data_IF_935833902261
#
_entry.id   IF_935833902261
#
_cell.length_a   1.000
_cell.length_b   1.000
_cell.length_c   1.000
_cell.angle_alpha   90.00
_cell.angle_beta   90.00
_cell.angle_gamma   90.00
#
_symmetry.space_group_name_H-M   'P 1'
#
loop_
_entity.id
_entity.type
_entity.pdbx_description
1 polymer ?
#
# COMPACT_ATOMS: atom_id res chain seq x y z
N UNK A 1 32.93 55.11 -3.94
CA UNK A 1 33.09 53.71 -4.01
C UNK A 1 31.79 53.03 -4.11
N UNK A 2 30.96 52.62 -5.07
CA UNK A 2 29.67 51.61 -4.86
C UNK A 2 29.89 50.36 -3.96
N UNK A 3 29.38 49.86 -2.79
CA UNK A 3 29.74 48.62 -2.01
C UNK A 3 29.53 47.33 -2.94
N UNK A 4 29.06 47.28 -4.01
CA UNK A 4 28.47 46.29 -4.86
C UNK A 4 29.26 45.14 -4.98
N UNK A 5 30.50 45.82 -5.21
CA UNK A 5 31.53 45.21 -5.88
C UNK A 5 32.24 44.39 -4.99
N UNK A 6 31.96 44.48 -3.42
CA UNK A 6 32.11 43.89 -2.41
C UNK A 6 31.77 41.93 -2.45
N UNK A 7 30.40 41.73 -3.19
CA UNK A 7 30.00 40.68 -2.95
C UNK A 7 29.73 40.28 -4.24
N UNK A 8 30.64 39.61 -4.65
CA UNK A 8 31.07 38.58 -5.67
C UNK A 8 30.65 37.17 -5.01
N UNK A 9 29.46 37.29 -5.01
CA UNK A 9 29.15 35.89 -4.27
C UNK A 9 29.06 35.56 -5.98
N UNK A 10 29.36 34.30 -5.84
CA UNK A 10 29.69 33.19 -7.16
C UNK A 10 28.46 32.80 -7.79
N UNK A 11 28.26 33.44 -9.19
CA UNK A 11 26.63 33.63 -9.79
C UNK A 11 26.37 31.97 -10.29
N UNK A 12 26.94 30.68 -9.48
CA UNK A 12 27.01 29.81 -9.52
C UNK A 12 25.92 29.27 -8.29
N UNK A 13 25.76 30.19 -7.92
CA UNK A 13 24.75 29.66 -6.77
C UNK A 13 23.33 30.23 -7.00
N UNK A 14 23.43 31.01 -7.82
CA UNK A 14 22.27 32.21 -8.54
C UNK A 14 21.33 31.07 -9.64
N UNK A 15 21.88 30.19 -10.10
CA UNK A 15 21.39 29.49 -10.88
C UNK A 15 20.65 27.81 -11.19
N UNK A 16 20.61 27.41 -9.63
CA UNK A 16 20.04 25.87 -9.63
C UNK A 16 18.56 26.74 -9.93
N UNK A 17 17.92 26.70 -10.82
CA UNK A 17 15.79 26.34 -10.40
C UNK A 17 15.87 25.69 -9.65
N UNK A 18 15.45 25.75 -8.57
CA UNK A 18 14.08 25.32 -7.85
C UNK A 18 13.46 24.15 -8.69
N UNK A 19 13.85 23.44 -8.89
CA UNK A 19 13.56 22.99 -10.21
C UNK A 19 11.91 21.52 -9.84
N UNK A 20 11.88 21.27 -8.06
CA UNK A 20 10.59 20.48 -8.07
C UNK A 20 10.25 20.70 -6.33
N UNK A 21 9.36 21.25 -6.05
CA UNK A 21 9.30 21.08 -4.69
C UNK A 21 9.31 20.26 -3.95
N UNK A 22 10.14 20.18 -3.01
CA UNK A 22 10.65 19.38 -1.88
C UNK A 22 9.79 19.51 -0.28
N UNK A 23 9.29 18.69 -0.43
CA UNK A 23 8.47 18.06 0.67
C UNK A 23 8.88 17.10 1.83
N UNK A 24 9.38 17.18 2.92
CA UNK A 24 9.74 16.35 3.77
C UNK A 24 11.39 15.72 3.62
N UNK A 25 11.59 16.48 2.22
CA UNK A 25 13.65 15.92 1.49
C UNK A 25 13.03 15.70 0.34
N UNK A 26 11.83 15.19 0.17
CA UNK A 26 11.65 14.13 -0.99
C UNK A 26 10.89 15.06 -2.03
N UNK A 27 10.92 14.64 -3.22
CA UNK A 27 10.07 15.57 -4.19
C UNK A 27 9.26 14.56 -4.80
N UNK A 28 7.61 15.48 -5.47
CA UNK A 28 6.91 14.97 -5.51
C UNK A 28 6.48 13.71 -6.10
N UNK A 29 7.55 13.35 -6.99
CA UNK A 29 7.77 11.85 -8.09
C UNK A 29 7.83 10.70 -6.70
N UNK A 30 9.18 11.09 -6.24
CA UNK A 30 9.25 10.08 -5.26
C UNK A 30 8.30 9.88 -3.94
N UNK A 31 7.10 11.23 -3.54
CA UNK A 31 6.23 10.58 -2.69
C UNK A 31 5.28 9.71 -3.59
N UNK A 32 4.49 10.13 -4.77
CA UNK A 32 3.94 9.32 -6.19
C UNK A 32 4.45 8.13 -5.86
N UNK A 33 5.52 7.46 -6.27
CA UNK A 33 5.96 6.16 -6.45
C UNK A 33 5.67 5.73 -5.15
N UNK A 34 6.11 5.99 -3.50
CA UNK A 34 6.16 5.58 -2.38
C UNK A 34 4.22 5.23 -1.62
N UNK A 35 3.28 6.11 -2.82
CA UNK A 35 2.10 5.79 -2.49
C UNK A 35 1.98 4.76 -3.04
N UNK A 36 2.03 4.55 -4.61
CA UNK A 36 2.22 3.83 -5.59
C UNK A 36 2.52 2.58 -5.39
N UNK A 37 3.42 2.26 -4.50
CA UNK A 37 4.25 1.39 -3.89
C UNK A 37 3.25 0.88 -2.54
N UNK A 38 3.00 1.00 -2.07
CA UNK A 38 2.14 0.95 -0.89
C UNK A 38 1.08 0.78 -1.27
N UNK A 39 -0.24 1.10 -2.07
CA UNK A 39 -1.24 0.87 -2.93
C UNK A 39 -0.85 -0.55 -3.55
N UNK A 40 0.36 -0.84 -3.90
CA UNK A 40 -0.05 -2.12 -4.64
C UNK A 40 0.55 -3.54 -3.71
N UNK A 41 1.32 -3.07 -2.82
CA UNK A 41 1.61 -4.31 -1.87
C UNK A 41 0.03 -3.93 -1.53
N UNK A 42 -0.51 -3.37 -1.22
CA UNK A 42 -2.08 -3.48 -0.37
C UNK A 42 -2.88 -4.51 -1.07
N UNK A 43 -3.21 -3.98 -2.49
CA UNK A 43 -3.16 -4.52 -3.30
C UNK A 43 -3.07 -6.09 -3.61
N UNK A 44 -1.81 -6.59 -3.53
CA UNK A 44 -0.87 -7.71 -3.65
C UNK A 44 -1.42 -8.37 -2.40
N UNK A 45 -1.28 -8.00 -1.38
CA UNK A 45 -1.99 -9.09 0.20
C UNK A 45 -3.20 -9.04 0.30
N UNK A 46 -4.50 -8.38 -0.50
CA UNK A 46 -5.69 -8.62 -0.82
C UNK A 46 -5.72 -10.11 -1.99
N UNK A 47 -5.40 -9.83 -2.97
CA UNK A 47 -5.22 -10.50 -4.13
C UNK A 47 -5.01 -12.20 -3.29
N UNK A 48 -3.80 -12.00 -2.57
CA UNK A 48 -3.37 -13.60 -1.50
C UNK A 48 -4.36 -14.01 -0.69
N UNK A 49 -5.03 -13.41 -0.12
CA UNK A 49 -6.33 -13.09 0.52
C UNK A 49 -7.61 -13.99 -0.27
N UNK A 50 -7.80 -13.02 -1.56
CA UNK A 50 -8.87 -13.58 -2.14
C UNK A 50 -8.23 -15.26 -2.80
N UNK A 51 -7.31 -15.64 -3.42
CA UNK A 51 -6.60 -16.74 -3.84
C UNK A 51 -7.17 -17.57 -2.73
N UNK A 52 -6.28 -17.69 -1.42
CA UNK A 52 -6.61 -18.58 0.00
C UNK A 52 -7.94 -18.86 0.35
N UNK A 53 -8.89 -17.85 -0.32
CA UNK A 53 -10.50 -17.98 -0.41
C UNK A 53 -10.92 -19.22 -1.01
N UNK A 54 -10.49 -19.03 -2.36
CA UNK A 54 -10.79 -19.93 -3.38
C UNK A 54 -9.99 -21.45 -3.32
N UNK A 55 -8.94 -21.56 -2.74
CA UNK A 55 -8.30 -22.72 -2.65
C UNK A 55 -9.03 -24.13 -2.18
N UNK A 56 -9.82 -23.47 -1.15
CA UNK A 56 -10.60 -24.86 -0.71
C UNK A 56 -11.63 -25.34 -1.61
N UNK A 57 -12.44 -24.62 -2.47
CA UNK A 57 -13.46 -24.64 -3.74
C UNK A 57 -12.44 -25.66 -5.05
N UNK A 58 -10.97 -25.74 -5.32
CA UNK A 58 -10.68 -26.16 -5.91
C UNK A 58 -9.13 -27.47 -5.49
N UNK A 59 -9.55 -27.74 -4.39
CA UNK A 59 -9.05 -29.17 -3.48
C UNK A 59 -10.20 -29.80 -2.95
N UNK A 60 -11.40 -29.61 -3.38
CA UNK A 60 -12.58 -30.05 -2.89
C UNK A 60 -13.39 -31.08 -4.05
N UNK A 61 -12.66 -31.11 -5.66
CA UNK A 61 -13.31 -31.80 -6.34
C UNK A 61 -12.97 -33.33 -6.42
N UNK A 62 -11.70 -33.53 -5.25
CA UNK A 62 -11.56 -35.25 -5.42
C UNK A 62 -11.62 -35.75 -4.31
N UNK A 63 -12.22 -35.88 -3.26
CA UNK A 63 -12.84 -35.55 -1.40
C UNK A 63 -14.31 -36.50 -1.57
N UNK A 64 -14.94 -36.44 -2.77
CA UNK A 64 -16.52 -36.83 -3.10
C UNK A 64 -16.85 -38.18 -3.05
N UNK A 65 -15.66 -39.20 -3.14
CA UNK A 65 -15.79 -40.43 -2.97
C UNK A 65 -15.62 -41.38 -1.75
N UNK A 66 -15.50 -41.05 -0.53
CA UNK A 66 -15.29 -41.58 0.66
C UNK A 66 -16.95 -41.98 1.09
N UNK A 67 -17.39 -42.61 0.17
CA UNK A 67 -18.60 -43.53 0.78
C UNK A 67 -18.75 -44.12 1.53
N UNK A 68 -18.34 -43.77 3.37
CA UNK A 68 -18.47 -44.72 4.09
C UNK A 68 -19.50 -45.18 4.65
N UNK A 69 -20.06 -46.22 4.65
CA UNK A 69 -21.30 -46.62 4.80
C UNK A 69 -21.83 -46.70 6.47
N UNK A 70 -23.14 -46.43 6.70
CA UNK A 70 -24.14 -46.09 7.65
C UNK A 70 -23.84 -46.80 9.16
N UNK A 71 -22.63 -46.32 9.98
CA UNK A 71 -22.45 -47.12 10.90
C UNK A 71 -21.70 -47.57 11.39
N UNK A 72 -20.39 -47.24 10.60
CA UNK A 72 -18.81 -46.83 11.14
C UNK A 72 -18.84 -45.56 11.73
N UNK A 73 -18.05 -44.72 12.73
CA UNK A 73 -17.85 -43.92 12.99
C UNK A 73 -16.79 -43.31 11.69
N UNK A 74 -17.35 -42.14 10.92
CA UNK A 74 -16.46 -41.22 10.18
C UNK A 74 -15.21 -40.56 10.77
N UNK A 75 -13.85 -41.86 10.88
CA UNK A 75 -12.82 -41.31 11.87
C UNK A 75 -12.51 -40.41 10.54
N UNK A 76 -12.76 -38.82 10.36
CA UNK A 76 -12.38 -37.72 10.17
C UNK A 76 -10.44 -37.83 10.03
N UNK A 77 -10.36 -37.67 8.21
CA UNK A 77 -8.97 -38.79 7.84
C UNK A 77 -8.08 -37.28 9.05
N UNK A 78 -6.72 -37.80 9.23
CA UNK A 78 -6.26 -36.85 9.79
C UNK A 78 -5.30 -35.72 8.30
N UNK A 79 -5.65 -35.97 7.27
CA UNK A 79 -5.08 -35.49 6.42
C UNK A 79 -6.22 -34.22 6.58
N UNK A 80 -7.35 -34.34 6.83
CA UNK A 80 -8.49 -33.54 5.94
C UNK A 80 -8.40 -32.11 8.01
N UNK A 81 -8.35 -32.90 8.38
CA UNK A 81 -8.03 -31.88 10.14
C UNK A 81 -6.43 -31.30 9.91
N UNK A 82 -6.00 -31.46 9.20
CA UNK A 82 -4.39 -30.93 8.51
C UNK A 82 -4.48 -30.06 7.44
N UNK A 83 -5.20 -30.06 6.73
CA UNK A 83 -5.35 -29.50 5.35
C UNK A 83 -6.20 -28.08 5.73
N UNK A 84 -7.21 -28.48 7.08
CA UNK A 84 -7.74 -27.22 7.77
C UNK A 84 -7.08 -26.22 8.51
N UNK A 85 -5.98 -27.01 9.23
CA UNK A 85 -5.35 -26.19 10.28
C UNK A 85 -4.09 -25.48 9.10
N UNK A 86 -3.51 -25.91 8.16
CA UNK A 86 -2.90 -25.08 7.45
C UNK A 86 -3.46 -23.75 6.59
N UNK A 87 -4.56 -24.12 5.97
CA UNK A 87 -5.44 -23.28 5.52
C UNK A 87 -6.28 -21.95 6.57
N UNK A 88 -6.53 -22.45 7.73
CA UNK A 88 -6.78 -21.34 8.88
C UNK A 88 -5.31 -20.66 8.99
N UNK A 89 -3.81 -21.34 9.13
CA UNK A 89 -3.11 -20.43 9.47
C UNK A 89 -2.37 -19.27 8.37
N UNK A 90 -2.87 -19.98 6.67
CA UNK A 90 -2.31 -19.37 5.73
C UNK A 90 -3.62 -18.02 5.53
N UNK A 91 -5.31 -18.23 6.23
CA UNK A 91 -6.08 -17.30 5.82
C UNK A 91 -5.30 -16.02 7.24
N UNK A 92 -4.91 -16.91 8.17
CA UNK A 92 -4.41 -15.76 9.42
C UNK A 92 -3.52 -14.76 9.32
N UNK A 93 -2.56 -15.19 8.52
CA UNK A 93 -1.22 -14.80 7.72
C UNK A 93 -1.49 -13.91 6.69
N UNK A 94 -2.32 -14.18 5.98
CA UNK A 94 -2.55 -13.26 4.96
C UNK A 94 -3.28 -12.33 5.41
N UNK A 95 -4.32 -12.15 6.60
CA UNK A 95 -4.70 -10.95 7.13
C UNK A 95 -3.96 -10.51 7.80
N UNK A 96 -3.01 -10.46 8.55
CA UNK A 96 -2.32 -9.80 9.00
C UNK A 96 -1.25 -9.06 8.07
N UNK A 97 -0.83 -9.64 6.98
CA UNK A 97 0.24 -8.85 5.73
C UNK A 97 -0.90 -7.48 4.91
N UNK A 98 -2.07 -8.26 5.12
CA UNK A 98 -3.24 -7.04 4.51
C UNK A 98 -3.19 -5.58 5.63
N UNK A 99 -3.51 -6.25 6.76
CA UNK A 99 -3.68 -5.20 7.84
C UNK A 99 -2.36 -4.85 7.80
N UNK A 100 -1.17 -4.93 7.86
CA UNK A 100 0.68 -4.31 8.09
C UNK A 100 0.57 -3.91 6.52
N UNK A 101 -0.03 -3.98 5.32
CA UNK A 101 0.12 -2.93 4.23
C UNK A 101 -0.74 -1.55 4.48
N UNK A 102 -1.93 -2.12 5.06
CA UNK A 102 -2.48 -0.59 5.83
C UNK A 102 -2.57 0.31 6.70
N UNK A 103 -1.73 -0.03 8.13
CA UNK A 103 -0.81 0.35 8.70
C UNK A 103 0.28 1.00 7.74
N UNK A 104 0.75 0.45 6.93
CA UNK A 104 2.13 1.13 5.90
C UNK A 104 1.20 2.21 5.13
N UNK A 105 0.43 2.29 4.82
CA UNK A 105 -0.35 3.32 4.04
C UNK A 105 -0.76 4.84 4.78
N UNK A 106 -1.70 4.24 6.14
CA UNK A 106 -1.51 5.05 6.63
C UNK A 106 -0.45 5.97 7.70
N UNK A 107 0.64 5.50 7.87
CA UNK A 107 1.72 5.65 8.13
C UNK A 107 2.30 6.38 6.96
N UNK A 108 2.40 6.44 5.96
CA UNK A 108 2.78 7.33 4.41
C UNK A 108 1.91 8.16 4.38
N UNK A 109 0.84 8.29 5.04
CA UNK A 109 -0.12 9.35 5.21
C UNK A 109 0.25 10.77 5.76
N UNK A 110 0.13 10.05 7.35
CA UNK A 110 0.79 10.78 8.42
C UNK A 110 2.04 10.99 8.08
N UNK A 111 3.01 11.08 7.49
CA UNK A 111 4.52 11.46 7.18
C UNK A 111 3.94 11.97 6.19
N UNK A 112 3.19 12.11 4.97
CA UNK A 112 3.29 13.19 4.15
C UNK A 112 2.10 14.52 4.74
N UNK A 113 1.36 13.88 5.79
CA UNK A 113 0.79 15.25 6.25
C UNK A 113 1.80 16.32 7.27
N UNK A 114 2.79 15.25 7.84
CA UNK A 114 4.00 16.28 8.39
C UNK A 114 4.89 17.09 7.54
N UNK A 115 4.70 16.14 6.95
CA UNK A 115 5.97 16.94 5.80
C UNK A 115 5.11 17.94 4.77
N UNK A 116 3.72 18.55 4.91
CA UNK A 116 2.84 19.24 4.50
C UNK A 116 3.02 18.87 3.31
N UNK A 117 2.82 17.76 2.57
CA UNK A 117 2.31 16.88 1.17
C UNK A 117 1.60 17.19 0.82
N UNK A 118 0.90 18.20 -0.64
CA UNK A 118 -0.61 18.69 -0.76
C UNK A 118 -0.84 17.03 -0.93
N UNK A 119 -1.88 16.97 -1.18
CA UNK A 119 -2.75 15.66 -1.50
C UNK A 119 -3.34 15.92 -3.18
N UNK A 120 -2.79 16.66 -3.63
CA UNK A 120 -2.85 16.22 -5.14
C UNK A 120 -1.69 15.91 -5.35
N UNK A 121 -0.62 15.41 -4.62
CA UNK A 121 0.28 14.51 -4.72
C UNK A 121 0.02 13.02 -4.43
N UNK A 122 -0.90 13.24 -3.76
CA UNK A 122 -1.42 11.38 -3.44
C UNK A 122 -2.13 10.91 -4.82
N UNK A 123 -2.28 9.79 -5.03
CA UNK A 123 -2.95 9.09 -5.82
C UNK A 123 -4.48 8.98 -5.28
N UNK A 124 -4.96 9.26 -6.35
CA UNK A 124 -6.81 9.79 -6.03
C UNK A 124 -7.64 10.81 -5.75
N UNK A 125 -5.94 11.84 -4.77
CA UNK A 125 -6.56 12.96 -4.82
C UNK A 125 -7.28 14.00 -5.88
N UNK A 126 -9.10 13.64 -6.05
CA UNK A 126 -9.39 15.09 -6.97
C UNK A 126 -8.36 16.46 -6.84
N UNK A 127 -8.22 17.01 -8.01
CA UNK A 127 -7.66 17.87 -7.94
C UNK A 127 -8.48 19.54 -7.44
N UNK A 128 -8.28 19.81 -6.27
CA UNK A 128 -8.94 21.13 -5.18
C UNK A 128 -9.51 22.13 -6.17
N UNK A 129 -10.55 21.75 -6.50
CA UNK A 129 -11.31 22.84 -7.78
C UNK A 129 -10.78 24.23 -7.20
N UNK A 130 -10.27 24.94 -8.60
CA UNK A 130 -9.01 26.32 -8.26
C UNK A 130 -10.48 27.13 -7.48
N UNK A 131 -9.63 27.99 -6.54
CA UNK A 131 -10.82 28.56 -5.39
C UNK A 131 -10.97 29.53 -6.12
N UNK A 132 -12.08 30.01 -6.24
CA UNK A 132 -12.94 31.49 -7.26
C UNK A 132 -12.38 32.60 -6.32
N UNK A 133 -11.58 33.00 -7.17
CA UNK A 133 -10.47 34.49 -6.34
C UNK A 133 -11.75 35.51 -6.33
N UNK A 134 -11.99 35.87 -4.93
CA UNK A 134 -12.57 36.59 -4.14
C UNK A 134 -11.80 37.99 -4.22
N UNK A 135 -11.95 38.31 -5.12
CA UNK A 135 -12.46 39.91 -6.32
C UNK A 135 -13.17 40.15 -5.29
N UNK A 136 -13.36 41.06 -4.29
CA UNK A 136 -13.86 42.41 -4.00
C UNK A 136 -13.76 42.87 -2.57
#
# INVERSE_FOLDING_TARGET
MPLEKLFKLPESVATTPATDPRRGGKTRAEWLARFEQALADLAKARQGLEDSRKEPEEVAPDQAWSMSAPGLPAQASPSETSIDFRLRQQMRKQREEVERAEHQLDGLSVEANLAGVPEAWRPGAAEPAPEPSVTR
#
